data_IF_701326985442
#
_entry.id   IF_701326985442
#
_cell.length_a   1.000
_cell.length_b   1.000
_cell.length_c   1.000
_cell.angle_alpha   90.00
_cell.angle_beta   90.00
_cell.angle_gamma   90.00
#
_symmetry.space_group_name_H-M   'P 1'
#
loop_
_entity.id
_entity.type
_entity.pdbx_description
1 polymer ?
#
# COMPACT_ATOMS: atom_id res chain seq x y z
N UNK A 1 -14.05 5.51 -7.92
CA UNK A 1 -12.94 4.32 -7.43
C UNK A 1 -13.40 4.16 -5.79
N UNK A 2 -13.00 3.12 -5.65
CA UNK A 2 -13.39 3.09 -3.62
C UNK A 2 -12.29 2.35 -3.00
N UNK A 3 -12.32 3.04 -2.45
CA UNK A 3 -11.15 2.22 -1.24
C UNK A 3 -11.82 0.96 -0.88
N UNK A 4 -10.40 -0.04 -1.38
CA UNK A 4 -11.50 -1.12 -1.07
C UNK A 4 -10.97 -1.59 0.76
N UNK A 5 -11.98 -1.61 1.23
CA UNK A 5 -11.91 -2.13 3.02
C UNK A 5 -12.38 -2.87 3.14
N UNK A 6 -11.12 -3.81 3.68
CA UNK A 6 -11.98 -4.94 4.38
C UNK A 6 -11.67 -5.04 6.29
N UNK A 7 -12.79 -5.92 6.41
CA UNK A 7 -13.08 -6.07 7.93
C UNK A 7 -14.40 -5.17 8.57
N UNK A 8 -15.13 -4.49 7.80
CA UNK A 8 -15.69 -3.60 8.27
C UNK A 8 -15.67 -2.30 8.47
N UNK A 9 -14.73 -2.52 7.65
CA UNK A 9 -13.93 -1.03 7.52
C UNK A 9 -14.94 -0.08 6.34
N UNK A 10 -15.69 1.29 7.15
CA UNK A 10 -16.06 2.20 6.14
C UNK A 10 -15.42 3.40 5.57
N UNK A 11 -15.53 3.63 4.27
CA UNK A 11 -15.01 4.97 3.55
C UNK A 11 -15.57 5.95 4.28
N UNK A 12 -14.40 7.16 4.34
CA UNK A 12 -14.95 8.44 4.96
C UNK A 12 -14.11 9.82 4.32
N UNK A 13 -15.02 10.55 4.49
CA UNK A 13 -14.78 12.03 3.98
C UNK A 13 -12.99 12.38 4.82
N UNK A 14 -12.38 12.98 4.36
CA UNK A 14 -11.22 13.48 5.37
C UNK A 14 -11.45 14.37 6.41
N UNK A 15 -12.46 15.15 6.40
CA UNK A 15 -13.10 16.10 7.63
C UNK A 15 -14.13 15.15 8.68
N UNK A 16 -14.62 14.45 8.93
CA UNK A 16 -15.27 13.14 9.58
C UNK A 16 -14.41 12.61 10.19
N UNK A 17 -13.12 12.50 9.94
CA UNK A 17 -12.40 11.72 10.59
C UNK A 17 -11.71 13.01 11.89
N UNK A 18 -12.17 13.91 12.14
CA UNK A 18 -12.52 14.68 13.24
C UNK A 18 -12.53 13.91 14.28
N UNK A 19 -14.38 13.79 13.65
CA UNK A 19 -15.14 13.04 14.43
C UNK A 19 -14.96 11.28 15.59
N UNK A 20 -13.87 10.92 14.61
CA UNK A 20 -13.51 9.37 15.03
C UNK A 20 -12.88 9.52 16.13
N UNK A 21 -13.37 9.33 17.25
CA UNK A 21 -12.31 8.99 18.85
C UNK A 21 -11.27 8.52 19.09
N UNK A 22 -10.45 9.02 19.01
CA UNK A 22 -8.87 8.01 19.89
C UNK A 22 -9.41 7.01 20.56
N UNK A 23 -9.51 5.66 20.51
CA UNK A 23 -9.57 4.85 21.69
C UNK A 23 -9.34 4.79 22.57
N UNK A 24 -9.97 4.49 23.93
CA UNK A 24 -9.41 5.02 24.88
C UNK A 24 -8.51 4.26 25.11
N UNK A 25 -7.57 4.99 26.69
CA UNK A 25 -6.25 3.98 27.38
C UNK A 25 -6.80 2.52 27.81
N UNK A 26 -7.69 2.33 28.18
CA UNK A 26 -8.23 0.75 28.16
C UNK A 26 -9.10 0.92 27.56
N UNK A 27 -9.00 -0.06 26.49
CA UNK A 27 -9.83 -0.21 25.00
C UNK A 27 -10.43 -2.00 25.10
N UNK A 28 -11.54 -2.00 25.54
CA UNK A 28 -12.38 -3.10 25.54
C UNK A 28 -12.97 -3.34 23.65
N UNK A 29 -12.88 -4.53 22.78
CA UNK A 29 -13.24 -5.30 21.68
C UNK A 29 -13.63 -6.30 21.51
N UNK A 30 -14.17 -6.70 20.50
CA UNK A 30 -14.73 -7.96 20.77
C UNK A 30 -13.31 -8.27 19.68
N UNK A 31 -12.91 -9.47 19.21
CA UNK A 31 -11.83 -9.84 18.09
C UNK A 31 -12.95 -10.57 17.40
N UNK A 32 -12.33 -10.64 16.19
CA UNK A 32 -12.72 -11.26 15.00
C UNK A 32 -13.19 -12.76 14.82
N UNK A 33 -13.27 -13.24 15.85
CA UNK A 33 -13.56 -14.62 16.89
C UNK A 33 -14.10 -14.85 17.78
N UNK A 34 -15.12 -13.51 17.84
CA UNK A 34 -16.03 -13.26 18.55
C UNK A 34 -15.37 -13.27 20.05
N UNK A 35 -14.27 -13.09 20.57
CA UNK A 35 -13.39 -13.29 21.48
C UNK A 35 -13.73 -12.32 22.21
N UNK A 36 -13.97 -11.37 23.53
CA UNK A 36 -13.92 -10.56 24.10
C UNK A 36 -12.20 -10.15 24.25
N UNK A 37 -11.60 -8.81 24.34
CA UNK A 37 -9.87 -8.31 24.58
C UNK A 37 -10.22 -7.52 24.78
N UNK A 38 -8.72 -7.14 26.12
CA UNK A 38 -8.59 -5.88 26.61
C UNK A 38 -7.10 -5.52 26.43
N UNK A 39 -7.49 -4.01 25.68
CA UNK A 39 -6.24 -3.78 25.49
C UNK A 39 -5.41 -2.83 27.24
N UNK A 40 -4.87 -2.84 27.86
CA UNK A 40 -4.19 -1.71 28.49
C UNK A 40 -2.75 -1.33 28.86
N UNK A 41 -2.98 0.22 28.36
CA UNK A 41 -2.06 0.93 27.79
C UNK A 41 -1.43 1.25 28.95
N UNK A 42 -0.06 2.05 28.97
CA UNK A 42 0.48 2.37 29.80
C UNK A 42 0.39 3.73 30.23
N UNK A 43 0.49 4.76 31.52
CA UNK A 43 -0.06 5.88 31.21
C UNK A 43 1.14 6.76 30.26
N UNK A 44 1.79 6.25 29.63
CA UNK A 44 2.89 7.00 28.79
C UNK A 44 1.84 6.89 27.48
N UNK A 45 1.23 6.28 27.17
CA UNK A 45 0.59 5.87 25.90
C UNK A 45 -0.42 7.00 25.84
N UNK A 46 0.06 7.68 24.53
CA UNK A 46 -1.04 8.93 23.85
C UNK A 46 -1.59 8.27 22.76
N UNK A 47 -2.86 8.10 22.34
CA UNK A 47 -3.37 7.83 20.69
C UNK A 47 -3.02 9.42 20.13
N UNK A 48 -3.25 8.58 18.65
CA UNK A 48 -3.05 9.61 17.55
C UNK A 48 -4.46 10.13 16.88
N UNK A 49 -4.84 11.21 16.98
CA UNK A 49 -6.38 11.85 16.52
C UNK A 49 -5.95 11.25 14.71
N UNK A 50 -6.54 10.61 14.22
CA UNK A 50 -6.76 10.15 12.37
C UNK A 50 -6.64 11.50 11.83
N UNK A 51 -7.43 12.52 11.83
CA UNK A 51 -7.50 13.86 11.18
C UNK A 51 -6.26 14.38 11.15
N UNK A 52 -6.07 14.94 12.98
CA UNK A 52 -4.36 15.23 12.94
C UNK A 52 -3.42 14.34 12.50
N UNK A 53 -3.10 13.18 12.04
CA UNK A 53 -2.30 12.27 11.41
C UNK A 53 -2.52 12.47 9.72
N UNK A 54 -3.41 12.54 9.18
CA UNK A 54 -3.68 13.18 8.06
C UNK A 54 -3.01 14.15 7.79
N UNK A 55 -3.98 15.34 8.13
CA UNK A 55 -3.39 16.47 8.00
C UNK A 55 -2.35 17.06 8.03
N UNK A 56 -0.84 16.35 8.85
CA UNK A 56 0.59 16.81 9.30
C UNK A 56 0.91 16.05 8.13
N UNK A 57 0.63 14.79 7.48
CA UNK A 57 1.14 14.30 6.39
C UNK A 57 1.16 15.15 5.60
N UNK A 58 -0.30 15.67 4.98
CA UNK A 58 -1.27 16.42 4.00
C UNK A 58 -0.27 17.61 3.66
N UNK A 59 -0.05 18.38 4.63
CA UNK A 59 0.72 19.82 4.84
C UNK A 59 1.86 19.59 4.51
N UNK A 60 2.74 18.32 4.74
CA UNK A 60 4.27 18.32 4.96
C UNK A 60 4.43 17.83 3.36
N UNK A 61 3.55 17.18 2.41
CA UNK A 61 3.24 16.78 1.29
C UNK A 61 3.23 18.54 0.43
N UNK A 62 2.52 19.26 0.61
CA UNK A 62 2.04 20.52 0.23
C UNK A 62 3.58 21.44 0.18
N UNK A 63 4.50 21.45 1.35
CA UNK A 63 5.38 21.97 1.64
C UNK A 63 6.64 21.24 0.70
N UNK A 64 6.94 20.35 1.05
CA UNK A 64 7.48 19.65 -0.37
C UNK A 64 7.52 19.70 -1.83
N UNK A 65 6.39 20.86 -1.61
CA UNK A 65 5.92 20.98 -3.64
C UNK A 65 4.99 19.50 -4.43
N UNK A 66 4.02 18.99 -3.45
CA UNK A 66 3.66 17.51 -3.71
C UNK A 66 1.96 17.25 -3.40
N UNK A 67 1.52 18.29 -3.87
CA UNK A 67 0.19 19.00 -3.28
C UNK A 67 -0.79 17.50 -3.63
N UNK A 68 -1.73 17.27 -2.54
CA UNK A 68 -2.54 15.94 -2.15
C UNK A 68 -3.60 16.62 -3.22
N UNK A 69 -4.00 15.33 -3.77
CA UNK A 69 -5.52 15.82 -4.89
C UNK A 69 -6.62 15.25 -3.94
N UNK A 70 -7.13 16.16 -3.21
CA UNK A 70 -8.43 15.72 -1.86
C UNK A 70 -9.46 14.69 -2.57
N UNK A 71 -9.67 14.82 -4.02
CA UNK A 71 -10.99 14.24 -4.87
C UNK A 71 -11.22 13.02 -5.36
N UNK A 72 -9.60 12.47 -5.52
CA UNK A 72 -9.52 11.45 -5.58
C UNK A 72 -8.39 10.58 -4.55
N UNK A 73 -8.12 11.54 -3.54
CA UNK A 73 -7.39 10.24 -2.57
C UNK A 73 -8.92 10.22 -1.81
N UNK A 74 -8.48 8.65 -1.04
CA UNK A 74 -9.36 8.57 -0.07
C UNK A 74 -9.43 7.52 1.13
N UNK A 75 -10.13 7.77 2.04
CA UNK A 75 -9.83 7.30 3.39
C UNK A 75 -10.80 6.37 4.22
N UNK A 76 -10.57 5.36 4.59
CA UNK A 76 -10.92 4.49 5.11
C UNK A 76 -10.70 4.24 6.65
N UNK A 77 -11.54 4.06 7.48
CA UNK A 77 -11.53 3.49 9.13
C UNK A 77 -12.16 1.95 9.37
N UNK A 78 -11.40 1.69 10.32
CA UNK A 78 -12.00 0.20 11.23
C UNK A 78 -13.08 0.31 11.57
N UNK A 79 -14.42 -0.68 11.56
CA UNK A 79 -15.47 -0.45 12.05
C UNK A 79 -15.38 -0.09 13.48
N UNK A 80 -14.57 -0.53 14.35
CA UNK A 80 -14.21 -0.18 15.76
C UNK A 80 -13.31 1.43 16.05
N UNK A 81 -13.14 2.40 14.78
CA UNK A 81 -12.85 3.34 14.62
C UNK A 81 -11.24 3.65 14.98
N UNK A 82 -10.48 2.10 15.37
CA UNK A 82 -9.38 2.36 15.72
C UNK A 82 -8.48 2.66 15.06
N UNK A 83 -8.50 1.54 13.81
CA UNK A 83 -7.43 1.71 12.56
C UNK A 83 -7.77 2.98 11.24
N UNK A 84 -7.15 3.39 10.66
CA UNK A 84 -6.84 4.33 10.00
C UNK A 84 -6.38 3.68 8.31
N UNK A 85 -6.43 3.70 7.44
CA UNK A 85 -5.80 3.91 5.80
C UNK A 85 -6.49 4.74 4.96
N UNK A 86 -5.28 5.11 3.78
CA UNK A 86 -5.44 5.85 2.90
C UNK A 86 -4.98 5.87 1.68
N UNK A 87 -5.89 6.11 0.59
CA UNK A 87 -4.89 6.38 -0.45
C UNK A 87 -4.60 7.82 -1.28
N UNK A 88 -3.58 8.31 -1.07
CA UNK A 88 -3.47 9.61 -1.20
C UNK A 88 -2.71 9.64 -2.60
N UNK A 89 -3.40 10.46 -3.45
CA UNK A 89 -3.31 10.80 -4.95
C UNK A 89 -2.28 12.16 -4.84
N UNK A 90 -1.47 12.23 -5.68
CA UNK A 90 -1.00 13.53 -5.82
C UNK A 90 -1.00 14.75 -7.41
N UNK A 91 -1.16 15.81 -6.84
CA UNK A 91 -1.35 16.90 -8.15
C UNK A 91 -0.34 16.78 -9.33
N UNK A 92 -0.58 16.66 -10.10
CA UNK A 92 0.63 16.37 -10.78
C UNK A 92 0.38 18.01 -11.76
N UNK A 93 0.02 18.56 -11.64
CA UNK A 93 0.28 20.20 -11.59
C UNK A 93 -0.81 20.94 -10.74
N UNK A 94 -0.32 22.15 -11.15
CA UNK A 94 -0.46 23.16 -9.86
C UNK A 94 -0.47 24.45 -11.35
N UNK A 95 -1.50 25.43 -11.05
CA UNK A 95 -1.71 26.53 -11.90
C UNK A 95 -1.10 26.78 -13.21
N UNK A 96 -0.83 25.29 -14.13
CA UNK A 96 -0.40 25.21 -15.51
C UNK A 96 0.89 24.74 -15.65
N UNK A 97 1.80 24.52 -13.79
CA UNK A 97 2.62 24.07 -13.62
C UNK A 97 2.85 22.45 -13.41
N UNK A 98 3.98 22.27 -13.82
CA UNK A 98 3.88 20.41 -13.14
C UNK A 98 4.79 20.65 -12.09
N UNK A 99 3.79 19.48 -11.11
CA UNK A 99 4.63 19.42 -9.60
C UNK A 99 5.60 18.71 -9.47
N UNK A 100 6.43 18.56 -8.57
CA UNK A 100 8.11 17.80 -8.40
C UNK A 100 7.16 16.15 -8.87
N UNK A 101 6.21 15.94 -8.23
CA UNK A 101 6.09 14.31 -8.55
C UNK A 101 5.44 13.91 -9.76
N UNK A 102 5.30 14.86 -10.99
CA UNK A 102 4.55 14.72 -12.49
C UNK A 102 5.59 13.92 -12.79
N UNK A 103 6.77 13.91 -13.02
CA UNK A 103 8.40 13.54 -13.95
C UNK A 103 8.10 12.14 -13.31
N UNK A 104 7.37 11.87 -12.23
CA UNK A 104 7.37 10.04 -12.06
C UNK A 104 6.14 9.33 -12.53
N UNK A 105 5.13 10.14 -13.24
CA UNK A 105 3.87 10.02 -13.46
C UNK A 105 4.25 9.20 -14.90
N UNK A 106 3.52 7.95 -15.48
CA UNK A 106 4.04 7.16 -16.75
C UNK A 106 2.10 6.90 -17.06
N UNK A 107 2.35 6.42 -18.01
CA UNK A 107 0.99 5.62 -18.58
C UNK A 107 0.75 4.42 -17.78
N UNK A 108 1.50 3.84 -17.10
CA UNK A 108 1.43 2.45 -16.22
C UNK A 108 1.32 2.94 -14.73
N UNK A 109 2.52 3.65 -14.66
CA UNK A 109 2.20 4.40 -13.19
C UNK A 109 1.64 5.62 -12.69
N UNK A 110 0.81 6.01 -11.54
CA UNK A 110 0.27 6.88 -11.36
C UNK A 110 1.18 7.08 -9.77
N UNK A 111 2.09 8.40 -9.08
CA UNK A 111 2.31 7.89 -8.56
C UNK A 111 1.14 8.25 -6.84
N UNK A 112 1.24 7.33 -6.06
CA UNK A 112 0.29 7.05 -5.13
C UNK A 112 0.65 6.67 -3.60
N UNK A 113 0.38 7.84 -2.58
CA UNK A 113 0.92 7.10 -1.19
C UNK A 113 -0.09 6.37 -0.67
N UNK A 114 0.52 5.40 0.20
CA UNK A 114 -0.04 4.49 0.66
C UNK A 114 -0.34 5.12 2.35
N UNK A 115 -1.34 4.97 3.08
CA UNK A 115 -0.99 5.98 4.95
C UNK A 115 -1.43 4.44 5.38
N UNK A 116 -1.08 4.56 6.49
CA UNK A 116 -2.11 3.11 7.42
C UNK A 116 -1.76 3.55 8.96
N UNK A 117 -2.43 3.67 10.22
CA UNK A 117 -2.55 3.87 11.39
C UNK A 117 -2.64 3.29 12.10
N UNK A 118 -2.77 2.41 13.48
CA UNK A 118 -3.48 1.74 14.49
C UNK A 118 -3.01 2.73 16.08
N UNK A 119 -4.54 2.84 16.40
CA UNK A 119 -4.65 3.16 17.57
C UNK A 119 -4.30 2.05 18.28
N UNK A 120 -4.80 1.03 18.48
CA UNK A 120 -4.61 -0.44 18.85
C UNK A 120 -3.33 -1.28 18.75
N UNK A 121 -2.44 -0.60 18.47
CA UNK A 121 -0.88 -1.25 18.53
C UNK A 121 -0.61 -2.07 17.37
N UNK A 122 -2.05 -2.61 16.44
CA UNK A 122 -1.94 -3.52 15.49
C UNK A 122 -0.87 -3.35 14.70
N UNK A 123 -0.79 -2.23 14.15
CA UNK A 123 0.58 -1.84 13.31
C UNK A 123 1.07 -0.16 14.02
N UNK A 124 1.81 0.08 13.37
CA UNK A 124 2.99 1.56 13.55
C UNK A 124 2.27 2.09 12.79
N UNK A 125 2.24 4.09 12.92
CA UNK A 125 1.83 4.42 11.90
C UNK A 125 2.94 4.25 10.63
N UNK A 126 2.54 4.43 9.56
CA UNK A 126 3.26 3.70 8.48
C UNK A 126 3.02 4.75 7.11
N UNK A 127 3.49 5.48 6.12
CA UNK A 127 3.22 5.42 4.91
C UNK A 127 3.75 4.14 4.03
N UNK A 128 3.39 3.76 2.86
CA UNK A 128 3.97 2.75 2.22
C UNK A 128 4.57 3.95 0.73
N UNK A 129 5.75 3.59 0.15
CA UNK A 129 6.22 3.78 -0.93
C UNK A 129 5.99 3.15 -1.90
N UNK A 130 5.12 3.70 -2.69
CA UNK A 130 4.84 2.96 -4.36
C UNK A 130 4.14 4.08 -5.32
N UNK A 131 3.36 3.46 -6.12
CA UNK A 131 2.81 4.06 -7.36
C UNK A 131 1.42 3.02 -7.46
N UNK A 132 0.33 3.69 -7.92
CA UNK A 132 -0.90 3.02 -8.58
C UNK A 132 -0.73 2.74 -9.66
N UNK A 133 -0.80 1.35 -9.63
CA UNK A 133 -0.97 1.12 -11.23
C UNK A 133 -2.11 1.75 -11.99
N UNK A 134 -1.85 2.49 -13.08
CA UNK A 134 -3.78 3.95 -13.28
C UNK A 134 -4.54 2.78 -13.65
N UNK A 135 -4.31 2.08 -14.62
CA UNK A 135 -5.32 0.98 -15.19
C UNK A 135 -6.71 0.46 -13.81
N UNK A 136 -5.74 -0.19 -13.36
CA UNK A 136 -6.47 -1.06 -12.51
C UNK A 136 -6.95 -0.69 -10.78
N UNK A 137 -7.00 0.27 -10.19
CA UNK A 137 -6.27 1.08 -8.92
C UNK A 137 -5.84 0.14 -7.97
N UNK A 138 -5.00 -0.80 -7.98
CA UNK A 138 -4.10 -1.35 -7.29
C UNK A 138 -2.73 -0.61 -6.83
N UNK A 139 -2.26 -0.86 -6.12
CA UNK A 139 -0.81 0.02 -5.47
C UNK A 139 -0.15 -1.04 -5.94
N UNK A 140 1.08 -0.67 -6.64
CA UNK A 140 2.04 -0.79 -6.57
C UNK A 140 3.52 -0.80 -5.58
N UNK A 141 3.50 -1.61 -4.86
CA UNK A 141 4.02 -1.56 -3.18
C UNK A 141 5.46 -1.32 -3.67
N UNK A 142 6.90 -1.36 -3.44
CA UNK A 142 8.06 -1.58 -3.76
C UNK A 142 8.54 -1.35 -2.25
N UNK A 143 7.86 -0.36 -1.24
CA UNK A 143 8.79 -0.91 0.14
C UNK A 143 7.78 -0.04 0.82
N UNK A 144 7.98 0.29 2.33
CA UNK A 144 7.81 0.63 3.48
C UNK A 144 8.41 1.71 4.07
N UNK A 145 8.31 3.29 4.14
CA UNK A 145 8.58 4.08 4.72
C UNK A 145 7.73 3.78 6.20
N UNK A 146 8.56 3.46 7.12
CA UNK A 146 8.22 3.43 8.40
C UNK A 146 7.66 5.14 9.24
N UNK A 147 7.27 5.72 9.17
CA UNK A 147 6.71 6.84 9.91
C UNK A 147 7.02 6.04 11.72
N UNK A 148 7.90 5.29 12.23
CA UNK A 148 8.17 4.56 13.46
C UNK A 148 7.99 5.31 14.61
N UNK A 149 6.84 5.95 15.07
CA UNK A 149 6.83 6.53 16.67
C UNK A 149 5.85 6.23 17.32
N UNK A 150 6.22 5.55 18.70
CA UNK A 150 5.54 5.16 19.62
C UNK A 150 4.31 6.15 20.30
N UNK A 151 3.48 5.67 20.71
CA UNK A 151 1.85 6.53 21.04
C UNK A 151 2.49 6.99 22.63
N UNK A 152 3.54 8.01 22.40
CA UNK A 152 3.53 8.78 23.31
C UNK A 152 3.13 10.60 23.73
N UNK A 153 3.47 11.11 24.74
CA UNK A 153 3.13 12.43 25.48
C UNK A 153 4.11 12.87 24.76
N UNK A 154 3.98 14.27 24.05
CA UNK A 154 5.32 14.85 23.51
C UNK A 154 5.91 14.97 22.31
N UNK A 155 5.28 14.85 21.57
CA UNK A 155 5.62 14.11 19.89
C UNK A 155 5.27 15.23 18.81
N UNK A 156 4.58 15.96 19.06
CA UNK A 156 3.98 16.56 17.67
C UNK A 156 5.18 17.26 16.43
N UNK A 157 5.77 18.25 17.36
CA UNK A 157 7.10 18.62 16.54
C UNK A 157 7.74 17.50 15.94
N UNK A 158 7.85 16.58 16.50
CA UNK A 158 8.74 15.16 15.64
C UNK A 158 7.59 14.41 14.68
N UNK A 159 6.57 14.76 14.56
CA UNK A 159 5.92 13.64 13.34
C UNK A 159 6.26 14.39 11.92
N UNK A 160 6.01 16.08 11.72
CA UNK A 160 5.99 16.50 10.95
C UNK A 160 7.92 15.94 10.13
N UNK A 161 9.10 16.33 11.13
CA UNK A 161 10.52 15.76 10.48
C UNK A 161 10.32 14.26 10.10
N UNK A 162 9.81 13.14 10.52
CA UNK A 162 10.03 11.94 10.52
C UNK A 162 8.83 11.99 8.71
N UNK A 163 7.74 12.61 9.30
CA UNK A 163 7.12 12.92 8.10
C UNK A 163 7.85 13.15 6.70
N UNK A 164 8.09 14.10 6.89
CA UNK A 164 9.71 15.01 5.58
C UNK A 164 10.25 14.21 5.39
N UNK A 165 10.81 13.45 6.06
CA UNK A 165 12.08 12.33 5.85
C UNK A 165 11.35 11.19 5.30
N UNK A 166 10.69 10.92 5.54
CA UNK A 166 9.69 9.32 4.95
C UNK A 166 9.35 9.99 3.33
N UNK A 167 8.98 11.46 3.37
CA UNK A 167 8.66 11.82 1.39
C UNK A 167 9.71 12.27 0.77
N UNK A 168 11.08 12.35 1.60
CA UNK A 168 12.71 11.80 1.05
C UNK A 168 12.63 10.91 -0.23
N UNK A 169 12.32 9.40 1.13
CA UNK A 169 12.83 8.08 0.56
C UNK A 169 11.22 7.91 -0.21
N UNK A 170 10.17 8.61 -0.04
CA UNK A 170 9.48 8.29 -1.09
C UNK A 170 9.81 8.48 -2.90
N UNK A 171 10.47 9.57 -2.56
CA UNK A 171 10.77 10.61 -3.99
C UNK A 171 12.17 9.69 -4.29
N UNK A 172 13.15 9.26 -3.72
CA UNK A 172 14.02 8.51 -3.84
C UNK A 172 13.88 7.19 -4.57
N UNK A 173 12.84 6.43 -3.88
CA UNK A 173 12.26 5.56 -4.75
C UNK A 173 11.79 5.28 -5.54
N UNK A 174 10.88 5.99 -6.06
CA UNK A 174 10.23 6.62 -7.58
C UNK A 174 10.74 6.02 -8.65
N UNK A 175 12.00 6.15 -8.76
CA UNK A 175 12.67 6.06 -10.16
C UNK A 175 13.14 4.13 -10.34
N UNK A 176 13.27 3.66 -8.87
CA UNK A 176 12.90 2.03 -9.28
C UNK A 176 11.62 1.70 -9.02
N UNK A 177 10.34 2.16 -8.77
CA UNK A 177 9.19 1.66 -8.89
C UNK A 177 8.91 1.74 -10.79
N UNK A 178 9.36 2.84 -11.32
CA UNK A 178 9.17 2.83 -12.93
C UNK A 178 10.04 2.06 -13.09
N UNK A 179 11.54 1.45 -12.84
CA UNK A 179 12.38 0.87 -13.54
C UNK A 179 11.71 -0.67 -13.29
N UNK A 180 11.17 -1.18 -12.36
CA UNK A 180 10.87 -2.05 -12.19
C UNK A 180 9.37 -2.45 -13.29
N UNK A 181 8.63 -1.53 -13.20
CA UNK A 181 7.32 -1.40 -14.43
C UNK A 181 8.10 -1.83 -15.54
N UNK A 182 9.32 -0.80 -16.07
CA UNK A 182 9.57 -1.34 -17.23
C UNK A 182 10.38 -2.54 -17.59
N UNK A 183 10.83 -3.32 -16.40
CA UNK A 183 11.58 -4.70 -16.17
C UNK A 183 10.55 -5.43 -16.52
N UNK A 184 9.27 -5.36 -15.79
CA UNK A 184 8.20 -6.70 -16.22
C UNK A 184 7.80 -6.67 -17.33
N UNK A 185 7.32 -5.05 -18.12
CA UNK A 185 7.01 -4.84 -19.03
C UNK A 185 8.09 -6.08 -20.38
N UNK A 186 9.14 -5.69 -20.43
CA UNK A 186 10.23 -5.89 -21.50
C UNK A 186 10.45 -7.76 -21.18
N UNK A 187 10.29 -8.03 -20.16
CA UNK A 187 9.89 -9.71 -19.95
C UNK A 187 9.02 -10.11 -20.28
N UNK A 188 9.49 -11.14 -21.37
CA UNK A 188 8.49 -12.27 -22.03
C UNK A 188 8.36 -13.32 -21.02
N UNK A 189 7.13 -13.68 -20.91
CA UNK A 189 6.75 -14.95 -20.09
C UNK A 189 6.35 -16.21 -20.76
N UNK A 190 7.28 -17.36 -20.64
CA UNK A 190 6.57 -18.31 -21.47
C UNK A 190 6.01 -19.20 -20.70
N UNK A 191 5.14 -20.26 -21.31
CA UNK A 191 4.71 -21.07 -20.21
C UNK A 191 5.54 -21.88 -18.93
N UNK A 192 6.63 -21.82 -19.41
CA UNK A 192 7.31 -22.74 -18.44
C UNK A 192 7.86 -21.93 -17.31
N UNK A 193 7.86 -20.46 -17.10
CA UNK A 193 7.95 -19.25 -16.58
C UNK A 193 6.81 -19.35 -15.85
N UNK A 194 5.82 -19.01 -16.67
CA UNK A 194 4.58 -19.29 -15.94
C UNK A 194 4.14 -19.80 -14.85
N UNK A 195 4.19 -21.49 -15.42
CA UNK A 195 4.24 -22.36 -14.10
C UNK A 195 5.38 -22.55 -12.96
N UNK A 196 6.50 -21.82 -13.72
CA UNK A 196 7.36 -22.06 -12.43
C UNK A 196 7.43 -20.49 -11.67
N UNK A 197 6.90 -19.99 -11.95
CA UNK A 197 6.18 -18.95 -11.00
C UNK A 197 5.00 -19.01 -10.17
N UNK A 198 3.57 -19.98 -10.84
CA UNK A 198 3.37 -20.33 -9.91
C UNK A 198 3.25 -21.05 -8.64
N UNK A 199 4.18 -22.01 -9.14
CA UNK A 199 4.56 -23.10 -8.33
C UNK A 199 5.66 -22.47 -6.97
N UNK A 200 6.68 -21.22 -7.37
CA UNK A 200 6.91 -20.50 -6.17
C UNK A 200 6.10 -19.52 -5.69
N UNK A 201 5.60 -18.89 -6.22
CA UNK A 201 4.37 -18.19 -5.71
C UNK A 201 3.37 -18.99 -4.94
N UNK A 202 3.13 -20.44 -4.74
CA UNK A 202 2.60 -20.81 -3.82
C UNK A 202 3.35 -21.73 -2.70
N UNK A 203 4.51 -22.17 -3.03
CA UNK A 203 5.43 -22.96 -2.46
C UNK A 203 6.63 -21.93 -1.14
N UNK A 204 6.44 -20.24 -1.73
CA UNK A 204 6.88 -19.83 -0.25
C UNK A 204 5.91 -19.22 0.00
N UNK A 205 4.33 -19.15 -0.14
CA UNK A 205 3.40 -19.31 1.02
C UNK A 205 3.13 -17.72 0.60
N UNK A 206 3.30 -17.09 -0.92
CA UNK A 206 2.66 -15.78 -1.42
C UNK A 206 1.42 -15.64 -1.46
N UNK A 207 0.81 -16.72 -2.20
CA UNK A 207 -0.53 -16.91 -2.25
C UNK A 207 -0.88 -18.23 -2.28
N UNK A 208 -1.69 -18.55 -1.55
CA UNK A 208 -2.66 -19.93 -0.95
C UNK A 208 -2.69 -20.49 -2.67
N UNK A 209 -2.90 -22.11 -2.56
CA UNK A 209 -2.81 -22.58 -3.76
C UNK A 209 -3.85 -22.56 -4.69
N UNK A 210 -4.93 -22.76 -3.63
CA UNK A 210 -6.50 -22.04 -4.15
C UNK A 210 -6.52 -21.16 -4.97
N UNK A 211 -5.99 -19.98 -4.77
CA UNK A 211 -5.71 -18.94 -5.39
C UNK A 211 -5.05 -18.35 -6.55
N UNK A 212 -3.85 -19.57 -7.21
CA UNK A 212 -3.12 -19.54 -8.19
C UNK A 212 -3.91 -19.96 -9.39
N UNK A 213 -5.02 -20.98 -9.24
CA UNK A 213 -5.83 -20.93 -10.47
C UNK A 213 -6.53 -19.54 -10.97
N UNK A 214 -6.97 -19.13 -9.56
CA UNK A 214 -7.79 -17.63 -10.33
C UNK A 214 -6.31 -16.89 -11.04
N UNK A 215 -5.64 -16.92 -10.62
CA UNK A 215 -4.57 -16.11 -11.63
C UNK A 215 -3.88 -16.03 -12.41
N UNK A 216 -4.36 -17.44 -12.99
CA UNK A 216 -4.21 -18.11 -14.40
C UNK A 216 -5.21 -17.29 -14.90
N UNK A 217 -6.40 -17.70 -14.55
CA UNK A 217 -7.83 -17.17 -15.32
C UNK A 217 -7.46 -15.64 -15.58
N UNK A 218 -6.96 -14.94 -15.05
CA UNK A 218 -6.90 -13.41 -14.94
C UNK A 218 -5.49 -13.35 -16.07
N UNK A 219 -4.25 -13.91 -16.34
CA UNK A 219 -3.29 -14.32 -16.65
C UNK A 219 -4.06 -14.34 -18.06
N UNK A 220 -5.43 -15.68 -18.52
CA UNK A 220 -5.64 -15.66 -19.94
C UNK A 220 -6.57 -14.80 -20.28
N UNK A 221 -7.14 -14.30 -19.38
CA UNK A 221 -8.36 -13.44 -19.40
C UNK A 221 -7.85 -11.96 -18.92
N UNK A 222 -7.14 -11.00 -19.10
CA UNK A 222 -7.12 -10.20 -18.16
C UNK A 222 -8.35 -8.97 -18.40
N UNK A 223 -8.13 -8.36 -16.94
CA UNK A 223 -8.85 -7.49 -16.64
C UNK A 223 -8.88 -6.40 -17.55
N UNK A 224 -7.90 -5.65 -18.10
CA UNK A 224 -7.90 -4.88 -19.04
C UNK A 224 -7.02 -4.78 -20.10
N UNK A 225 -7.27 -4.00 -21.38
CA UNK A 225 -6.82 -4.15 -22.39
C UNK A 225 -5.29 -4.13 -22.70
N UNK A 226 -4.97 -2.91 -21.80
CA UNK A 226 -3.21 -2.59 -21.88
C UNK A 226 -2.64 -4.53 -21.55
N UNK A 227 -2.96 -4.88 -20.07
CA UNK A 227 -2.58 -6.09 -20.05
C UNK A 227 -2.73 -7.43 -21.17
N UNK A 228 -3.79 -7.44 -22.11
CA UNK A 228 -4.10 -8.11 -23.29
C UNK A 228 -3.04 -8.14 -24.03
N UNK A 229 -2.06 -7.16 -24.28
CA UNK A 229 -1.31 -6.76 -25.48
C UNK A 229 -0.45 -7.69 -25.31
N UNK A 230 0.16 -8.01 -24.44
CA UNK A 230 1.73 -9.15 -24.09
C UNK A 230 1.56 -9.95 -22.97
N UNK A 231 2.17 -11.09 -23.30
CA UNK A 231 2.67 -12.16 -22.42
C UNK A 231 3.90 -11.94 -21.34
N UNK A 232 3.97 -10.53 -20.68
CA UNK A 232 4.73 -10.25 -19.92
C UNK A 232 4.80 -10.13 -18.48
N UNK A 233 5.72 -9.65 -18.22
CA UNK A 233 5.82 -9.74 -16.56
C UNK A 233 4.73 -8.83 -15.75
N UNK A 234 4.75 -7.69 -16.76
CA UNK A 234 3.20 -6.81 -16.39
C UNK A 234 2.17 -7.05 -16.14
N UNK A 235 1.88 -8.31 -16.99
CA UNK A 235 0.43 -8.80 -17.26
C UNK A 235 0.16 -9.73 -15.99
N UNK A 236 1.35 -10.57 -15.67
CA UNK A 236 1.34 -11.82 -14.69
C UNK A 236 1.41 -10.97 -13.65
N UNK A 237 2.19 -9.94 -12.92
CA UNK A 237 2.20 -9.16 -12.04
C UNK A 237 0.70 -8.35 -11.91
N UNK A 238 -0.14 -7.88 -12.95
CA UNK A 238 -1.52 -7.59 -12.53
C UNK A 238 -2.44 -8.42 -12.87
N UNK A 239 -2.46 -9.94 -12.76
CA UNK A 239 -3.01 -11.43 -12.55
C UNK A 239 -2.79 -11.74 -11.12
N UNK A 240 -1.51 -11.46 -10.87
CA UNK A 240 -1.44 -11.86 -9.27
C UNK A 240 -2.24 -10.24 -8.36
N UNK A 241 -1.89 -9.10 -9.29
CA UNK A 241 -2.32 -7.98 -7.93
C UNK A 241 -4.22 -8.33 -7.92
N UNK A 242 -4.66 -8.61 -9.23
CA UNK A 242 -6.12 -8.60 -8.99
C UNK A 242 -6.82 -9.45 -8.29
N UNK A 243 -5.60 -10.92 -7.69
CA UNK A 243 -6.39 -11.80 -7.06
C UNK A 243 -6.34 -11.13 -5.68
N UNK A 244 -5.04 -10.59 -5.15
CA UNK A 244 -4.82 -9.92 -4.00
C UNK A 244 -5.36 -8.85 -3.80
N UNK A 245 -6.52 -7.91 -4.30
CA UNK A 245 -7.53 -7.81 -4.04
C UNK A 245 -8.39 -8.12 -2.80
N UNK A 246 -8.77 -9.52 -2.67
CA UNK A 246 -9.49 -9.86 -2.30
C UNK A 246 -8.66 -10.07 -0.51
N UNK A 247 -7.82 -9.87 -0.34
CA UNK A 247 -7.19 -10.06 1.21
C UNK A 247 -7.65 -8.49 1.58
N UNK A 248 -7.14 -8.63 2.80
CA UNK A 248 -7.39 -7.73 4.04
C UNK A 248 -5.85 -6.49 3.52
N UNK A 249 -6.08 -5.29 3.67
CA UNK A 249 -4.86 -3.96 3.45
C UNK A 249 -3.98 -4.49 3.95
N UNK A 250 -3.54 -5.07 4.84
CA UNK A 250 -2.31 -5.63 5.50
C UNK A 250 -1.95 -6.81 5.04
N UNK A 251 -2.52 -7.75 4.50
CA UNK A 251 -2.18 -9.16 3.64
C UNK A 251 -1.75 -8.21 2.56
N UNK A 252 -2.61 -7.66 2.03
CA UNK A 252 -2.57 -6.87 0.38
C UNK A 252 -1.23 -6.20 0.22
N UNK A 253 -0.76 -5.50 1.33
CA UNK A 253 0.68 -4.93 1.54
C UNK A 253 1.51 -5.67 0.75
N UNK A 254 1.63 -7.13 1.62
CA UNK A 254 2.65 -7.94 2.14
C UNK A 254 3.04 -8.95 1.36
N UNK A 255 1.86 -9.18 0.12
CA UNK A 255 1.88 -9.49 -0.98
C UNK A 255 2.34 -9.23 -1.98
N UNK A 256 2.18 -8.12 -2.07
CA UNK A 256 2.41 -7.10 -3.43
C UNK A 256 3.55 -6.37 -3.52
N UNK A 257 4.28 -6.13 -1.98
CA UNK A 257 5.59 -5.88 -1.68
C UNK A 257 6.69 -7.36 -2.16
N UNK A 258 6.06 -8.19 -1.98
CA UNK A 258 7.35 -9.34 -2.84
C UNK A 258 6.81 -10.19 -4.27
N UNK A 259 5.78 -9.44 -4.63
CA UNK A 259 5.28 -10.05 -5.95
C UNK A 259 6.13 -10.10 -7.26
N UNK A 260 7.09 -8.88 -7.20
CA UNK A 260 7.86 -9.01 -8.21
C UNK A 260 9.60 -9.73 -8.22
N UNK A 261 9.50 -10.18 -6.86
CA UNK A 261 11.06 -11.30 -6.71
C UNK A 261 10.16 -12.67 -7.25
N UNK A 262 9.10 -12.85 -7.17
CA UNK A 262 8.62 -14.55 -7.87
C UNK A 262 8.46 -14.23 -9.49
N UNK A 263 8.23 -12.72 -9.65
CA UNK A 263 8.07 -13.08 -11.41
C UNK A 263 9.62 -12.78 -12.11
N UNK A 264 10.34 -12.20 -11.22
CA UNK A 264 11.62 -11.44 -11.54
C UNK A 264 12.55 -12.22 -10.74
N UNK A 265 12.65 -13.55 -10.69
CA UNK A 265 13.61 -13.96 -9.77
C UNK A 265 15.30 -13.46 -9.65
N UNK A 266 15.81 -13.08 -8.45
CA UNK A 266 17.22 -12.81 -8.94
C UNK A 266 17.81 -14.30 -8.80
N UNK A 267 19.11 -14.25 -9.59
CA UNK A 267 19.88 -15.43 -10.33
C UNK A 267 20.51 -16.09 -8.99
N UNK A 268 20.62 -15.44 -7.82
CA UNK A 268 21.35 -16.20 -6.39
C UNK A 268 20.58 -17.11 -5.57
N UNK A 269 18.85 -16.88 -6.04
CA UNK A 269 17.94 -17.78 -5.35
C UNK A 269 17.97 -19.27 -5.77
N UNK A 270 18.37 -19.54 -6.95
CA UNK A 270 18.29 -20.69 -7.32
C UNK A 270 19.03 -21.83 -6.91
N UNK A 271 20.47 -21.95 -6.07
CA UNK A 271 21.49 -22.37 -5.86
C UNK A 271 21.87 -22.94 -4.76
N UNK A 272 21.21 -21.46 -3.52
CA UNK A 272 21.35 -22.37 -2.29
C UNK A 272 20.59 -23.21 -1.82
N UNK A 273 20.01 -24.15 -2.41
CA UNK A 273 19.22 -24.89 -1.67
C UNK A 273 20.25 -26.90 -2.08
N UNK A 274 21.37 -26.41 -2.33
CA UNK A 274 22.45 -27.66 -2.89
C UNK A 274 23.81 -27.16 -2.08
N UNK A 275 23.85 -27.01 -1.04
CA UNK A 275 25.16 -27.31 -0.22
C UNK A 275 24.27 -27.70 1.38
#
# INVERSE_FOLDING_TARGET
>A
MSLMLHCGASEVKLHELKDIPITPRVYRYVGKDGTPRVLERSDKWAGIQHYDFADAVINTCNDMGMPIDHNRSRWGVSENGADLFACMKFQTEVEGRPTVIAKYFTDEVEPTMGLRHSNISRFAAKATIGGGCFVCDNLIITGEVAFNKKHTTGNVASIKVIIGEGLIKYLDAMPTVNELVRNLQHKYISQAELADTYLRAARTKLMPWSHIGEVDKYWVTPTHDTFAKQENGWRLYNAFNTVAKKYNPARQFDVIGKLHNVILPQEEELYASNT
#
